data_IF_893753523581
#
_entry.id   IF_893753523581
#
_cell.length_a   1.000
_cell.length_b   1.000
_cell.length_c   1.000
_cell.angle_alpha   90.00
_cell.angle_beta   90.00
_cell.angle_gamma   90.00
#
_symmetry.space_group_name_H-M   'P 1'
#
loop_
_entity.id
_entity.type
_entity.pdbx_description
1 polymer ?
#
# COMPACT_ATOMS: atom_id res chain seq x y z
N UNK A 1 72.90 -5.92 22.95
CA UNK A 1 72.20 -6.18 22.24
C UNK A 1 71.99 -7.52 22.02
N UNK A 2 70.13 -7.50 22.80
CA UNK A 2 69.14 -7.00 22.69
C UNK A 2 68.15 -6.53 21.40
N UNK A 3 67.53 -7.64 20.81
CA UNK A 3 66.11 -7.62 20.81
C UNK A 3 65.04 -8.84 20.82
N UNK A 4 63.91 -8.76 21.37
CA UNK A 4 62.87 -9.13 21.32
C UNK A 4 62.22 -8.56 22.18
N UNK A 5 60.61 -8.40 22.00
CA UNK A 5 59.92 -8.62 20.74
C UNK A 5 58.59 -7.05 20.63
N UNK A 6 58.25 -7.67 19.10
CA UNK A 6 56.96 -6.46 19.33
C UNK A 6 56.16 -6.91 17.98
N UNK A 7 55.30 -7.99 18.42
CA UNK A 7 53.64 -7.49 18.89
C UNK A 7 52.89 -7.64 17.22
N UNK A 8 51.86 -7.92 17.22
CA UNK A 8 50.66 -8.25 16.68
C UNK A 8 50.44 -6.98 16.40
N UNK A 9 50.52 -7.18 14.66
CA UNK A 9 49.77 -6.21 13.96
C UNK A 9 48.56 -7.23 13.71
N UNK A 10 47.11 -7.34 14.00
CA UNK A 10 46.26 -7.51 14.42
C UNK A 10 45.48 -7.63 12.66
N UNK A 11 44.91 -8.63 12.46
CA UNK A 11 44.55 -8.78 11.03
C UNK A 11 42.57 -8.59 11.74
N UNK A 12 42.11 -7.36 10.88
CA UNK A 12 40.65 -6.94 11.24
C UNK A 12 40.27 -7.84 10.34
N UNK A 13 39.04 -8.88 10.64
CA UNK A 13 37.99 -9.02 10.16
C UNK A 13 37.56 -9.25 8.65
N UNK A 14 38.12 -10.41 8.06
CA UNK A 14 37.52 -10.19 6.82
C UNK A 14 35.24 -11.05 7.04
N UNK A 15 35.22 -10.92 7.77
CA UNK A 15 33.61 -10.89 8.49
C UNK A 15 33.44 -9.66 8.82
N UNK A 16 34.42 -8.78 8.68
CA UNK A 16 33.57 -7.17 8.89
C UNK A 16 33.32 -6.97 7.38
N UNK A 17 34.32 -6.99 6.41
CA UNK A 17 34.05 -6.42 5.23
C UNK A 17 32.87 -7.04 4.77
N UNK A 18 32.38 -8.10 4.63
CA UNK A 18 31.58 -8.90 4.41
C UNK A 18 30.23 -8.63 4.88
N UNK A 19 30.45 -8.11 5.99
CA UNK A 19 29.55 -7.35 6.91
C UNK A 19 28.66 -6.22 6.43
N UNK A 20 30.30 -5.32 6.02
CA UNK A 20 29.77 -4.14 5.65
C UNK A 20 29.41 -3.56 4.09
N UNK A 21 29.53 -4.55 3.35
CA UNK A 21 29.11 -4.52 1.77
C UNK A 21 27.53 -5.44 1.82
N UNK A 22 26.94 -6.51 2.86
CA UNK A 22 25.62 -6.43 2.82
C UNK A 22 25.19 -5.63 3.90
N UNK A 23 25.32 -4.82 4.69
CA UNK A 23 24.70 -3.52 5.73
C UNK A 23 24.40 -2.44 4.84
N UNK A 24 25.52 -2.22 4.06
CA UNK A 24 25.40 -1.10 3.39
C UNK A 24 24.19 -0.87 2.28
N UNK A 25 23.57 -1.59 1.85
CA UNK A 25 22.87 -1.78 0.69
C UNK A 25 21.06 -2.10 2.09
N UNK A 26 21.40 -2.72 2.79
CA UNK A 26 20.32 -2.45 3.74
C UNK A 26 19.44 -1.42 4.63
N UNK A 27 20.19 -0.29 4.68
CA UNK A 27 19.77 1.04 5.20
C UNK A 27 18.55 1.29 4.21
N UNK A 28 19.13 1.88 3.37
CA UNK A 28 18.53 2.36 2.13
C UNK A 28 17.37 1.16 1.23
N UNK A 29 17.65 0.19 1.54
CA UNK A 29 16.37 -1.17 1.07
C UNK A 29 15.24 -0.84 2.06
N UNK A 30 15.65 -0.69 3.52
CA UNK A 30 14.94 -0.41 4.70
C UNK A 30 13.77 1.02 4.79
N UNK A 31 14.86 1.37 4.08
CA UNK A 31 13.99 2.81 4.46
C UNK A 31 13.14 3.04 2.88
N UNK A 32 13.69 2.59 1.64
CA UNK A 32 12.27 2.49 0.47
C UNK A 32 11.52 1.04 0.60
N UNK A 33 12.07 0.20 1.01
CA UNK A 33 10.71 -0.76 1.82
C UNK A 33 10.01 0.09 2.63
N UNK A 34 9.91 0.38 3.63
CA UNK A 34 9.16 1.52 4.43
C UNK A 34 7.75 2.38 3.60
N UNK A 35 8.99 3.40 2.30
CA UNK A 35 8.41 4.23 2.17
C UNK A 35 7.29 3.42 1.06
N UNK A 36 7.46 2.25 0.09
CA UNK A 36 6.83 1.75 -0.29
C UNK A 36 5.65 0.37 0.44
N UNK A 37 6.25 0.31 1.64
CA UNK A 37 5.20 -0.53 2.51
C UNK A 37 3.78 0.75 2.86
N UNK A 38 4.21 1.91 3.32
CA UNK A 38 3.19 3.15 3.54
C UNK A 38 2.06 3.28 2.31
N UNK A 39 2.86 3.17 0.80
CA UNK A 39 1.88 3.18 0.10
C UNK A 39 1.28 2.07 0.01
N UNK A 40 1.57 0.85 0.16
CA UNK A 40 1.04 -0.54 -0.12
C UNK A 40 -0.32 -0.21 1.31
N UNK A 41 0.21 0.14 2.46
CA UNK A 41 -0.99 0.58 3.40
C UNK A 41 -1.93 1.54 2.69
N UNK A 42 -2.00 2.78 2.12
CA UNK A 42 -2.76 3.74 1.61
C UNK A 42 -3.73 2.95 0.47
N UNK A 43 -3.08 1.70 -0.10
CA UNK A 43 -3.45 1.20 -0.96
C UNK A 43 -4.57 0.07 -0.54
N UNK A 44 -4.10 0.00 0.83
CA UNK A 44 -4.95 -1.31 1.17
C UNK A 44 -5.82 -0.61 1.99
N UNK A 45 -5.87 0.26 2.79
CA UNK A 45 -7.19 1.15 3.45
C UNK A 45 -8.04 1.35 2.10
N UNK A 46 -7.59 1.79 0.98
CA UNK A 46 -8.98 1.68 -0.32
C UNK A 46 -9.26 0.96 -0.68
N UNK A 47 -9.06 -0.24 -1.03
CA UNK A 47 -9.24 -1.30 -1.11
C UNK A 47 -10.41 -2.00 -0.38
N UNK A 48 -9.79 -1.69 1.19
CA UNK A 48 -10.64 -2.38 2.53
C UNK A 48 -12.23 -1.73 2.75
N UNK A 49 -11.72 -0.76 2.23
CA UNK A 49 -13.14 -0.01 2.35
C UNK A 49 -14.18 0.13 1.34
N UNK A 50 -13.17 -0.15 0.10
CA UNK A 50 -14.34 -0.75 -1.37
C UNK A 50 -14.38 -2.14 -0.79
N UNK A 51 -13.98 -3.41 -0.54
CA UNK A 51 -14.62 -4.28 -0.88
C UNK A 51 -15.51 -4.86 0.35
N UNK A 52 -15.82 -4.04 1.25
CA UNK A 52 -16.55 -4.32 2.27
C UNK A 52 -16.25 -5.41 3.19
N UNK A 53 -15.15 -5.51 3.49
CA UNK A 53 -14.58 -6.70 4.20
C UNK A 53 -14.81 -6.92 6.07
N UNK A 54 -14.98 -7.82 6.49
CA UNK A 54 -15.16 -7.86 7.71
C UNK A 54 -14.19 -7.43 8.67
N UNK A 55 -13.14 -7.24 8.03
CA UNK A 55 -11.33 -6.68 8.85
C UNK A 55 -11.09 -5.97 8.32
N UNK A 56 -11.21 -4.35 7.70
CA UNK A 56 -10.21 -3.73 6.92
C UNK A 56 -9.24 -3.69 7.12
N UNK A 57 -8.74 -3.40 8.66
CA UNK A 57 -7.40 -3.09 9.44
C UNK A 57 -6.40 -5.10 9.25
N UNK A 58 -6.80 -5.97 9.33
CA UNK A 58 -6.19 -6.80 8.64
C UNK A 58 -5.91 -7.30 7.79
N UNK A 59 -6.70 -6.55 6.31
CA UNK A 59 -6.12 -6.29 5.02
C UNK A 59 -5.16 -5.50 5.04
N UNK A 60 -5.11 -3.74 5.51
CA UNK A 60 -4.19 -3.16 5.61
C UNK A 60 -2.96 -3.45 6.20
N UNK A 61 -2.89 -4.38 7.16
CA UNK A 61 -1.48 -5.05 7.79
C UNK A 61 -0.87 -5.91 7.13
N UNK A 62 -1.38 -6.73 6.48
CA UNK A 62 -1.08 -7.84 5.26
C UNK A 62 -0.58 -6.84 3.88
N UNK A 63 -1.58 -6.00 2.93
CA UNK A 63 -0.92 -5.54 2.15
C UNK A 63 0.31 -4.69 2.48
N UNK A 64 0.25 -4.01 3.59
CA UNK A 64 1.71 -3.29 4.12
C UNK A 64 3.00 -4.26 4.18
N UNK A 65 2.56 -5.66 4.84
CA UNK A 65 3.65 -6.24 5.19
C UNK A 65 4.09 -7.37 3.91
N UNK A 66 3.25 -7.47 3.26
CA UNK A 66 3.60 -7.51 1.69
C UNK A 66 4.27 -7.23 0.79
N UNK A 67 4.08 -5.94 0.53
CA UNK A 67 4.51 -4.80 -0.17
C UNK A 67 6.20 -4.18 0.42
N UNK A 68 6.22 -4.30 1.74
CA UNK A 68 7.69 -3.76 2.55
C UNK A 68 8.62 -4.97 2.16
N UNK A 69 7.71 -6.18 2.40
CA UNK A 69 8.86 -7.50 2.19
C UNK A 69 8.97 -7.71 0.62
N UNK A 70 8.37 -7.23 -0.14
CA UNK A 70 8.63 -6.89 -1.90
C UNK A 70 9.68 -5.67 -1.98
N UNK A 71 9.25 -4.91 -1.31
CA UNK A 71 9.72 -3.46 -2.13
C UNK A 71 11.85 -4.06 -1.38
N UNK A 72 11.68 -4.02 0.01
CA UNK A 72 13.08 -4.50 0.79
C UNK A 72 13.64 -5.53 -0.23
N UNK A 73 13.08 -6.52 -0.50
CA UNK A 73 14.07 -7.68 -1.55
C UNK A 73 14.29 -6.97 -3.01
N UNK A 74 13.79 -6.31 -3.24
CA UNK A 74 14.06 -5.51 -4.97
C UNK A 74 14.87 -4.65 -4.44
N UNK A 75 15.47 -4.20 -3.98
CA UNK A 75 16.32 -2.63 -3.70
C UNK A 75 17.55 -3.62 -3.18
N UNK A 76 17.72 -4.40 -2.34
CA UNK A 76 18.72 -5.36 -1.78
C UNK A 76 18.91 -6.34 -2.85
N UNK A 77 18.30 -7.34 -3.43
CA UNK A 77 18.87 -7.69 -4.66
C UNK A 77 19.51 -7.12 -5.93
N UNK A 78 18.90 -5.62 -6.11
CA UNK A 78 19.57 -4.95 -7.24
C UNK A 78 20.71 -4.60 -6.86
N UNK A 79 21.08 -4.08 -5.54
CA UNK A 79 22.07 -3.57 -4.86
C UNK A 79 23.37 -4.88 -4.53
N UNK A 80 22.67 -5.70 -4.27
CA UNK A 80 23.92 -6.71 -4.56
C UNK A 80 24.37 -6.91 -5.98
N UNK A 81 23.27 -7.06 -7.29
CA UNK A 81 23.56 -7.39 -8.33
C UNK A 81 24.08 -5.74 -9.52
N UNK A 82 24.73 -4.63 -8.45
CA UNK A 82 24.91 -3.66 -9.26
C UNK A 82 26.29 -3.58 -8.02
N UNK A 83 26.13 -3.81 -7.16
CA UNK A 83 27.70 -3.45 -6.21
C UNK A 83 29.22 -4.41 -6.98
N UNK A 84 28.67 -5.28 -8.03
CA UNK A 84 30.22 -5.89 -9.10
C UNK A 84 30.59 -5.19 -9.83
N UNK A 85 31.59 -5.55 -10.39
CA UNK A 85 33.16 -4.61 -11.02
C UNK A 85 32.16 -5.00 -12.51
N UNK A 86 31.18 -5.86 -12.99
CA UNK A 86 30.65 -5.93 -13.99
C UNK A 86 29.23 -4.71 -14.41
N UNK A 87 29.03 -3.96 -13.57
CA UNK A 87 27.62 -2.83 -13.94
C UNK A 87 28.53 -1.60 -14.31
N UNK A 88 29.79 -1.55 -14.83
CA UNK A 88 30.38 -0.37 -15.06
C UNK A 88 30.38 0.20 -16.20
N UNK A 89 29.67 -0.46 -17.21
CA UNK A 89 29.98 -0.82 -18.75
C UNK A 89 28.45 -0.57 -19.77
N UNK A 90 27.83 -0.67 -18.93
CA UNK A 90 25.92 -0.66 -19.87
C UNK A 90 25.09 -0.03 -19.14
N UNK A 91 23.66 0.56 -19.81
CA UNK A 91 22.50 0.53 -19.24
C UNK A 91 21.90 -0.91 -19.61
N UNK A 92 21.86 -1.69 -20.50
CA UNK A 92 21.30 -3.08 -20.46
C UNK A 92 21.57 -3.87 -19.19
N UNK A 93 22.92 -3.64 -18.25
CA UNK A 93 23.33 -4.30 -17.05
C UNK A 93 22.62 -3.57 -15.82
N UNK A 94 22.05 -2.26 -16.15
CA UNK A 94 20.78 -1.81 -15.09
C UNK A 94 19.65 -2.34 -15.50
N UNK A 95 18.97 -2.61 -16.66
CA UNK A 95 17.79 -3.24 -16.91
C UNK A 95 17.78 -4.93 -16.60
N UNK A 96 18.86 -5.32 -17.04
CA UNK A 96 18.76 -6.67 -16.95
C UNK A 96 18.91 -7.14 -15.25
N UNK A 97 19.20 -6.32 -14.20
CA UNK A 97 19.48 -6.24 -12.88
C UNK A 97 18.45 -6.05 -12.31
N UNK A 98 17.47 -4.83 -13.14
CA UNK A 98 16.10 -4.81 -12.63
C UNK A 98 15.17 -6.20 -12.75
N UNK A 99 15.34 -6.37 -13.84
CA UNK A 99 14.24 -7.56 -14.30
C UNK A 99 14.70 -8.74 -13.31
N UNK A 100 15.80 -8.63 -13.30
CA UNK A 100 16.63 -9.88 -12.04
C UNK A 100 15.65 -9.95 -10.31
N UNK A 101 16.11 -8.74 -10.05
CA UNK A 101 15.69 -7.88 -8.86
C UNK A 101 13.88 -8.12 -8.71
N UNK A 102 13.34 -7.96 -9.89
CA UNK A 102 11.66 -8.13 -10.43
C UNK A 102 11.27 -9.17 -10.21
N UNK A 103 12.03 -9.71 -10.12
CA UNK A 103 11.38 -11.39 -10.57
C UNK A 103 11.38 -11.97 -8.99
N UNK A 104 13.03 -11.77 -8.36
CA UNK A 104 13.03 -12.48 -7.21
C UNK A 104 12.00 -11.48 -5.93
N UNK A 105 12.38 -10.64 -6.14
CA UNK A 105 10.86 -9.71 -5.62
C UNK A 105 9.43 -10.09 -5.76
N UNK A 106 8.84 -10.44 -7.01
CA UNK A 106 7.63 -10.89 -6.98
C UNK A 106 7.22 -11.91 -6.55
N UNK A 107 8.37 -12.92 -6.83
CA UNK A 107 8.35 -14.17 -6.25
C UNK A 107 8.20 -14.41 -4.63
N UNK A 108 8.72 -13.05 -3.98
CA UNK A 108 8.28 -13.30 -2.31
C UNK A 108 6.87 -12.64 -2.34
N UNK A 109 6.79 -11.55 -3.19
CA UNK A 109 5.24 -11.36 -2.85
C UNK A 109 4.27 -12.03 -3.23
N UNK A 110 4.19 -12.99 -4.46
CA UNK A 110 3.17 -13.94 -4.99
C UNK A 110 3.61 -14.83 -3.96
N UNK A 111 4.05 -15.29 -3.06
CA UNK A 111 4.49 -16.31 -1.70
C UNK A 111 3.36 -15.82 -0.94
N UNK A 112 2.87 -14.84 -0.38
CA UNK A 112 1.91 -14.00 0.43
C UNK A 112 0.15 -14.25 -0.13
N UNK A 113 0.24 -15.12 -1.63
CA UNK A 113 -0.97 -14.52 -2.29
C UNK A 113 -1.31 -16.39 -1.80
N UNK A 114 -2.59 -16.53 -1.65
CA UNK A 114 -3.28 -17.77 -1.36
C UNK A 114 -3.74 -18.64 -2.16
N UNK A 115 -3.13 -18.12 -3.33
CA UNK A 115 -3.35 -18.93 -4.38
C UNK A 115 -2.22 -19.20 -5.18
N UNK A 116 -0.91 -19.17 -4.84
CA UNK A 116 0.15 -19.88 -5.49
C UNK A 116 0.56 -19.60 -6.74
N UNK A 117 0.48 -17.93 -7.24
CA UNK A 117 1.01 -17.82 -8.30
C UNK A 117 2.42 -16.87 -8.36
N UNK A 118 2.92 -17.76 -7.89
CA UNK A 118 4.81 -17.65 -8.12
C UNK A 118 5.15 -17.13 -9.62
N UNK A 119 4.80 -17.75 -10.77
CA UNK A 119 5.25 -17.21 -11.59
C UNK A 119 4.69 -15.88 -12.27
N UNK A 120 3.33 -15.56 -11.79
CA UNK A 120 2.63 -14.41 -12.83
C UNK A 120 3.26 -13.28 -11.83
N UNK A 121 3.20 -13.48 -10.78
CA UNK A 121 3.95 -11.86 -10.27
C UNK A 121 5.65 -11.94 -10.29
N UNK A 122 6.45 -13.04 -10.19
CA UNK A 122 7.71 -12.98 -10.47
C UNK A 122 7.68 -11.95 -12.23
N UNK A 123 7.26 -12.85 -13.00
CA UNK A 123 7.33 -12.03 -14.61
C UNK A 123 6.76 -10.81 -14.21
N UNK A 124 5.29 -10.37 -14.17
CA UNK A 124 4.88 -9.07 -14.24
C UNK A 124 5.76 -8.11 -13.50
N UNK A 125 6.20 -8.45 -12.38
CA UNK A 125 7.05 -7.46 -11.63
C UNK A 125 8.46 -7.48 -12.11
N UNK A 126 9.06 -8.15 -12.72
CA UNK A 126 10.27 -8.52 -13.80
C UNK A 126 10.19 -7.23 -14.87
N UNK A 127 9.16 -7.66 -15.59
CA UNK A 127 8.44 -7.15 -16.42
C UNK A 127 8.83 -5.52 -16.35
N UNK A 128 7.76 -5.20 -15.48
CA UNK A 128 7.55 -3.90 -15.16
C UNK A 128 8.54 -2.78 -14.54
N UNK A 129 9.75 -3.95 -13.80
CA UNK A 129 11.03 -3.13 -13.52
C UNK A 129 11.87 -2.89 -14.62
N UNK A 130 12.16 -4.13 -15.38
CA UNK A 130 12.71 -4.30 -16.61
C UNK A 130 12.45 -2.43 -17.32
N UNK A 131 11.19 -2.44 -17.93
CA UNK A 131 10.78 -1.62 -18.68
C UNK A 131 11.03 -0.19 -17.20
N UNK A 132 10.35 -0.17 -16.32
CA UNK A 132 11.00 1.31 -15.02
C UNK A 132 12.48 1.57 -15.51
N UNK A 133 13.48 0.80 -15.84
CA UNK A 133 14.45 0.69 -15.98
C UNK A 133 15.19 1.67 -17.11
N UNK A 134 14.40 1.08 -17.93
CA UNK A 134 14.83 1.51 -19.44
C UNK A 134 14.06 2.77 -19.33
N UNK A 135 13.04 2.74 -19.28
CA UNK A 135 12.63 4.36 -18.85
C UNK A 135 13.73 5.14 -18.37
N UNK A 136 14.05 5.18 -17.25
CA UNK A 136 14.88 6.00 -16.49
C UNK A 136 16.27 5.83 -17.52
N UNK A 137 16.54 5.02 -18.05
CA UNK A 137 17.53 4.89 -19.18
C UNK A 137 17.92 5.90 -20.32
N UNK A 138 16.32 6.20 -20.58
CA UNK A 138 16.05 6.88 -22.11
C UNK A 138 16.09 8.29 -21.56
N UNK A 139 15.32 8.58 -19.94
CA UNK A 139 15.04 9.73 -19.69
C UNK A 139 16.51 10.32 -19.07
N UNK A 140 17.36 9.84 -19.03
CA UNK A 140 19.07 10.24 -18.40
C UNK A 140 19.32 11.90 -18.75
N UNK A 141 19.06 12.45 -19.68
CA UNK A 141 18.96 13.28 -20.22
C UNK A 141 17.84 14.87 -20.00
N UNK A 142 17.31 14.23 -19.15
CA UNK A 142 16.13 15.01 -18.66
C UNK A 142 15.27 14.92 -17.47
N UNK A 143 15.39 16.05 -16.66
CA UNK A 143 14.66 15.77 -15.12
C UNK A 143 13.72 14.57 -15.18
N UNK A 144 13.69 13.63 -14.43
CA UNK A 144 13.38 12.53 -14.64
C UNK A 144 11.97 12.20 -13.63
N UNK A 145 11.92 12.49 -12.74
CA UNK A 145 10.64 12.11 -11.97
C UNK A 145 9.53 13.15 -12.07
N UNK A 146 9.51 14.32 -12.40
CA UNK A 146 8.57 15.76 -12.39
C UNK A 146 7.33 15.61 -13.31
N UNK A 147 7.94 15.09 -14.67
CA UNK A 147 7.59 14.58 -15.59
C UNK A 147 6.11 13.80 -15.55
N UNK A 148 6.84 12.14 -15.11
CA UNK A 148 6.18 11.30 -15.49
C UNK A 148 5.24 11.10 -13.92
N UNK A 149 5.87 11.27 -12.71
CA UNK A 149 5.05 11.72 -11.68
C UNK A 149 3.57 12.85 -12.03
N UNK A 150 3.79 13.64 -13.01
CA UNK A 150 2.89 14.47 -13.17
C UNK A 150 2.00 14.36 -14.03
N UNK A 151 2.40 12.80 -15.03
CA UNK A 151 1.39 12.30 -16.05
C UNK A 151 0.99 11.45 -15.49
N UNK A 152 1.16 10.64 -14.37
CA UNK A 152 0.86 9.57 -13.16
C UNK A 152 -0.72 10.12 -12.84
N UNK A 153 0.23 11.18 -12.51
CA UNK A 153 -1.06 12.15 -11.82
C UNK A 153 -2.31 12.80 -11.89
N UNK A 154 -2.23 12.94 -13.55
CA UNK A 154 -3.09 13.51 -14.28
C UNK A 154 -3.52 12.65 -14.79
N UNK A 155 -3.46 10.97 -15.21
CA UNK A 155 -4.15 9.97 -15.82
C UNK A 155 -4.81 9.51 -14.17
N UNK A 156 -4.32 9.38 -13.06
CA UNK A 156 -5.18 9.16 -11.81
C UNK A 156 -6.16 9.97 -11.71
N UNK A 157 -6.03 11.33 -11.44
CA UNK A 157 -6.97 12.29 -11.53
C UNK A 157 -8.29 12.28 -12.47
N UNK A 158 -7.58 11.70 -13.90
CA UNK A 158 -8.77 11.65 -14.86
C UNK A 158 -9.43 10.16 -14.69
N UNK A 159 -9.00 9.40 -13.70
CA UNK A 159 -9.84 7.94 -13.12
C UNK A 159 -10.38 8.14 -12.23
N UNK A 160 -10.35 9.49 -11.43
CA UNK A 160 -11.02 9.84 -10.43
C UNK A 160 -12.54 10.44 -10.62
N UNK A 161 -13.23 9.37 -10.02
CA UNK A 161 -15.30 9.66 -10.46
C UNK A 161 -15.80 10.96 -9.57
N UNK A 162 -15.04 11.64 -8.77
CA UNK A 162 -15.04 12.94 -8.04
C UNK A 162 -15.37 14.08 -8.99
N UNK A 163 -16.56 14.02 -9.64
CA UNK A 163 -17.46 14.92 -10.26
C UNK A 163 -16.59 16.46 -9.11
N UNK A 164 -15.78 17.78 -9.53
CA UNK A 164 -15.44 18.92 -9.13
C UNK A 164 -16.19 19.44 -8.92
N UNK A 165 -17.74 19.30 -8.13
CA UNK A 165 -18.64 19.88 -7.61
C UNK A 165 -18.14 21.57 -7.56
N UNK A 166 -18.38 22.44 -8.27
CA UNK A 166 -18.48 23.98 -7.89
C UNK A 166 -19.14 24.04 -6.25
N UNK A 167 -18.85 24.87 -5.59
CA UNK A 167 -19.30 25.20 -4.38
C UNK A 167 -20.89 25.16 -4.03
N UNK A 168 -21.24 25.99 -5.57
CA UNK A 168 -22.89 25.91 -5.56
C UNK A 168 -23.72 24.24 -5.61
N UNK A 169 -22.69 23.77 -6.42
CA UNK A 169 -23.07 22.27 -6.92
C UNK A 169 -23.55 21.08 -5.48
N UNK A 170 -22.08 21.45 -4.85
CA UNK A 170 -21.51 20.66 -3.64
C UNK A 170 -22.89 21.46 -2.20
N UNK A 171 -23.11 22.93 -2.56
CA UNK A 171 -24.29 23.29 -1.04
C UNK A 171 -25.39 22.54 -1.56
N UNK A 172 -26.17 22.31 -2.80
CA UNK A 172 -27.91 21.80 -3.43
C UNK A 172 -27.32 20.51 -3.11
N UNK A 173 -25.54 19.78 -3.05
CA UNK A 173 -26.14 18.00 -2.69
C UNK A 173 -26.54 18.23 -1.70
N UNK A 174 -26.06 19.16 -0.68
CA UNK A 174 -26.12 18.78 1.10
C UNK A 174 -27.19 20.05 1.34
N UNK A 175 -27.99 20.71 0.47
CA UNK A 175 -29.27 20.62 0.77
C UNK A 175 -30.41 19.74 0.14
N UNK A 176 -30.38 18.83 -0.49
CA UNK A 176 -30.81 17.51 -1.21
C UNK A 176 -30.84 16.29 0.01
N UNK A 177 -29.51 16.20 1.04
CA UNK A 177 -29.44 15.50 1.80
C UNK A 177 -30.59 15.67 2.73
N UNK A 178 -29.80 16.92 3.24
CA UNK A 178 -30.62 17.46 4.29
C UNK A 178 -32.33 17.30 4.50
N UNK A 179 -33.02 17.45 2.64
CA UNK A 179 -34.47 17.46 3.01
C UNK A 179 -34.56 15.68 2.92
N UNK A 180 -33.74 15.31 2.26
CA UNK A 180 -34.48 13.42 2.73
C UNK A 180 -33.94 13.26 4.03
N UNK A 181 -33.34 13.65 4.56
CA UNK A 181 -33.08 13.02 6.32
C UNK A 181 -34.58 13.86 6.99
N UNK A 182 -34.91 14.95 6.23
CA UNK A 182 -35.87 15.63 7.32
C UNK A 182 -37.35 15.13 6.78
N UNK A 183 -37.42 14.48 5.67
CA UNK A 183 -38.53 13.62 5.29
C UNK A 183 -38.32 12.25 6.32
N UNK A 184 -37.23 11.49 6.31
CA UNK A 184 -37.22 10.26 6.90
C UNK A 184 -37.73 10.31 8.35
N UNK A 185 -36.96 11.96 8.96
CA UNK A 185 -37.52 11.77 10.25
C UNK A 185 -39.02 11.89 10.19
N UNK A 186 -40.01 12.69 9.46
CA UNK A 186 -41.19 12.58 9.68
C UNK A 186 -42.11 11.56 9.51
N UNK A 187 -41.64 10.43 8.76
CA UNK A 187 -42.14 8.83 8.26
C UNK A 187 -41.89 8.44 9.57
N UNK A 188 -40.43 8.51 10.42
CA UNK A 188 -40.29 8.04 11.72
C UNK A 188 -41.51 8.72 12.74
N UNK A 189 -41.66 9.63 13.14
CA UNK A 189 -42.84 10.45 13.92
C UNK A 189 -44.05 10.03 13.62
N UNK A 190 -44.54 9.75 12.49
CA UNK A 190 -45.47 9.23 12.23
C UNK A 190 -45.52 7.62 12.54
N UNK A 191 -44.52 6.55 12.47
CA UNK A 191 -44.49 5.40 13.24
C UNK A 191 -44.37 5.33 14.14
N UNK A 192 -43.84 6.37 14.99
CA UNK A 192 -43.90 6.63 16.38
C UNK A 192 -45.10 6.75 17.24
N UNK A 193 -45.82 7.79 16.74
CA UNK A 193 -47.18 7.83 16.84
C UNK A 193 -48.22 6.69 16.61
N UNK A 194 -48.08 6.45 15.73
CA UNK A 194 -48.69 4.52 15.90
C UNK A 194 -48.79 3.82 16.81
N UNK A 195 -47.45 3.02 17.07
CA UNK A 195 -46.57 2.57 18.04
C UNK A 195 -47.41 3.01 18.97
N UNK A 196 -47.26 4.43 19.50
CA UNK A 196 -47.78 4.73 21.12
C UNK A 196 -49.24 5.05 20.92
N UNK A 197 -50.68 5.04 20.27
CA UNK A 197 -51.39 5.07 19.76
C UNK A 197 -51.96 3.15 19.95
N UNK A 198 -51.48 2.00 19.22
CA UNK A 198 -51.19 0.76 19.61
C UNK A 198 -50.97 0.36 21.02
N UNK A 199 -50.50 1.15 21.90
CA UNK A 199 -49.77 0.97 22.65
C UNK A 199 -50.61 1.36 23.75
N UNK A 200 -51.62 2.24 23.79
CA UNK A 200 -51.98 2.53 24.78
C UNK A 200 -53.70 1.92 24.29
N UNK A 201 -54.20 1.49 23.27
CA UNK A 201 -55.03 0.65 23.46
C UNK A 201 -54.90 -0.90 23.64
N UNK A 202 -53.39 -1.48 23.81
CA UNK A 202 -53.30 -2.82 24.69
C UNK A 202 -53.48 -2.32 26.34
N UNK A 203 -52.38 -1.32 26.64
CA UNK A 203 -52.80 -0.60 27.65
C UNK A 203 -54.14 -0.75 28.68
N UNK A 204 -55.40 -0.01 27.63
CA UNK A 204 -56.38 0.04 28.10
C UNK A 204 -57.26 -1.47 27.87
N UNK A 205 -57.04 -2.65 27.43
CA UNK A 205 -57.69 -3.99 26.96
C UNK A 205 -56.91 -5.00 28.33
N UNK A 206 -55.86 -4.29 28.83
CA UNK A 206 -55.05 -4.92 29.84
C UNK A 206 -56.25 -4.75 31.14
N UNK A 207 -56.64 -3.54 31.27
CA UNK A 207 -56.81 -2.92 32.19
C UNK A 207 -58.40 -3.16 32.59
N UNK A 208 -59.18 -3.38 31.51
CA UNK A 208 -60.47 -4.05 31.53
C UNK A 208 -60.69 -5.54 31.46
N UNK A 209 -59.77 -6.24 31.23
CA UNK A 209 -59.78 -7.88 31.62
C UNK A 209 -59.41 -7.63 33.77
N UNK A 210 -59.30 -7.12 34.04
CA UNK A 210 -58.66 -7.34 35.26
C UNK A 210 -59.73 -7.09 36.73
N UNK A 211 -61.02 -6.44 36.21
CA UNK A 211 -62.06 -6.66 37.29
C UNK A 211 -62.80 -8.17 37.30
N UNK A 212 -62.68 -8.41 37.99
CA UNK A 212 -63.68 -10.01 39.24
C UNK A 212 -64.58 -8.99 39.83
N UNK A 213 -66.23 -9.05 39.26
CA UNK A 213 -67.25 -8.83 39.58
C UNK A 213 -67.51 -9.21 41.27
#
# INVERSE_FOLDING_TARGET
>A
MSEEPKSALHRPSELETSGHVFLKPVLPSLYVGAATGACGAAYGNIAGTLIQTSSPLAYTSLAATQWFTAGSTFFYCRSVLLSGPLSRDSGLHKVAASGIAGSCSGAVASAFLPRGSLVTGSIMLGVAAALSQAGLNTMEGSTPFSGMASGITSRIAALSPMKSLSDKEYEDLLRDKLLKVDVEIAVLDDQIADLRAAHEQYSQKGASRTRPG
#
